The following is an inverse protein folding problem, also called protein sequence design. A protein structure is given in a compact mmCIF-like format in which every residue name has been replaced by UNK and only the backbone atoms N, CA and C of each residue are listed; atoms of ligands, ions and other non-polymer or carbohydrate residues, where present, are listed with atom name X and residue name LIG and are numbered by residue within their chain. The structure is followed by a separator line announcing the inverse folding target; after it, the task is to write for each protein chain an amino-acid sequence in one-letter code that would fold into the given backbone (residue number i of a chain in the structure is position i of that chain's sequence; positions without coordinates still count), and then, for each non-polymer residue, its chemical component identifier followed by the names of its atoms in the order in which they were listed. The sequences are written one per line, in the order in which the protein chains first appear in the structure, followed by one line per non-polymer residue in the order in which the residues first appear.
data_IF_742617891179
#
_entry.id   IF_742617891179
#
_cell.length_a   1.000
_cell.length_b   1.000
_cell.length_c   1.000
_cell.angle_alpha   90.00
_cell.angle_beta   90.00
_cell.angle_gamma   90.00
#
_symmetry.space_group_name_H-M   'P 1'
#
loop_
_entity.id
_entity.type
_entity.pdbx_description
1 polymer ?
#
# COMPACT_ATOMS: atom_id res chain seq x y z
N UNK A 1 -0.02 -19.30 -13.24
CA UNK A 1 1.00 -18.27 -12.01
C UNK A 1 0.18 -16.89 -12.44
N UNK A 2 -0.07 -15.64 -11.59
CA UNK A 2 -0.09 -14.63 -12.07
C UNK A 2 0.60 -13.90 -13.21
N UNK A 3 0.39 -12.98 -13.83
CA UNK A 3 0.72 -12.57 -14.90
C UNK A 3 1.77 -11.11 -14.76
N UNK A 4 2.81 -11.08 -13.73
CA UNK A 4 3.17 -10.33 -12.97
C UNK A 4 4.37 -9.71 -13.33
N UNK A 5 4.93 -11.04 -14.06
CA UNK A 5 6.53 -10.24 -14.75
C UNK A 5 5.92 -9.79 -16.56
N UNK A 6 4.97 -9.72 -17.03
CA UNK A 6 4.53 -8.76 -18.36
C UNK A 6 3.67 -7.20 -18.01
N UNK A 7 3.61 -6.92 -16.79
CA UNK A 7 2.87 -6.16 -16.28
C UNK A 7 3.59 -4.85 -16.07
N UNK A 8 3.74 -3.84 -16.52
CA UNK A 8 4.28 -2.51 -15.99
C UNK A 8 4.15 -2.40 -14.41
N UNK A 9 5.54 -2.36 -13.72
CA UNK A 9 4.78 -2.19 -12.43
C UNK A 9 3.76 -1.30 -11.93
N UNK A 10 3.63 0.16 -12.24
CA UNK A 10 2.22 1.04 -12.06
C UNK A 10 0.72 0.44 -12.34
N UNK A 11 0.71 -0.91 -13.26
CA UNK A 11 -0.60 -1.19 -13.00
C UNK A 11 -0.45 -2.27 -12.10
N UNK A 12 0.25 -2.59 -11.51
CA UNK A 12 -0.20 -3.34 -10.18
C UNK A 12 -0.01 -2.60 -9.23
N UNK A 13 0.35 -1.77 -9.03
CA UNK A 13 0.80 -0.86 -8.10
C UNK A 13 -0.10 0.51 -7.37
N UNK A 14 -0.81 1.03 -8.72
CA UNK A 14 -2.07 1.92 -8.21
C UNK A 14 -3.11 1.45 -8.00
N UNK A 15 -3.74 0.04 -8.55
CA UNK A 15 -5.06 -0.21 -7.40
C UNK A 15 -4.77 -1.05 -6.37
N UNK A 16 -3.43 -1.33 -5.96
CA UNK A 16 -2.99 -1.87 -5.09
C UNK A 16 -3.03 -0.38 -3.98
N UNK A 17 -2.35 0.45 -4.34
CA UNK A 17 -2.35 1.95 -3.25
C UNK A 17 -3.70 2.22 -3.31
N UNK A 18 -4.23 2.41 -4.33
CA UNK A 18 -5.93 2.92 -4.13
C UNK A 18 -6.70 2.42 -3.25
N UNK A 19 -6.58 0.99 -2.93
CA UNK A 19 -6.88 0.01 -1.90
C UNK A 19 -6.28 0.69 -0.97
N UNK A 20 -5.14 0.88 -0.46
CA UNK A 20 -4.38 1.04 0.54
C UNK A 20 -5.15 2.68 1.40
N UNK A 21 -5.27 4.09 0.06
CA UNK A 21 -5.87 5.07 0.40
C UNK A 21 -7.32 5.13 1.35
N UNK A 22 -7.80 4.22 1.65
CA UNK A 22 -9.31 3.30 2.14
C UNK A 22 -8.84 3.16 3.71
N UNK A 23 -7.78 2.67 3.75
CA UNK A 23 -6.91 3.21 5.03
C UNK A 23 -7.67 3.77 6.17
N UNK A 24 -8.19 5.21 6.30
CA UNK A 24 -8.85 5.97 6.78
C UNK A 24 -10.23 5.27 7.70
N UNK A 25 -10.51 4.44 7.73
CA UNK A 25 -11.63 3.43 7.93
C UNK A 25 -10.81 2.74 9.10
N UNK A 26 -9.68 2.85 9.16
CA UNK A 26 -9.01 2.38 10.50
C UNK A 26 -9.30 3.20 11.69
N UNK A 27 -10.00 4.95 11.26
CA UNK A 27 -10.16 5.80 12.61
C UNK A 27 -11.51 5.23 12.89
N UNK A 28 -12.21 4.46 12.80
CA UNK A 28 -13.61 3.94 13.10
C UNK A 28 -13.10 3.21 14.35
N UNK A 29 -12.28 2.39 14.95
CA UNK A 29 -11.63 2.23 16.40
C UNK A 29 -11.53 3.23 17.47
N UNK A 30 -11.90 4.30 17.10
CA UNK A 30 -12.18 5.93 17.46
C UNK A 30 -13.36 6.05 17.48
N UNK A 31 -13.88 5.71 16.73
CA UNK A 31 -15.31 6.67 16.70
C UNK A 31 -16.53 6.22 17.23
N UNK A 32 -17.12 7.16 18.11
CA UNK A 32 -18.15 7.07 18.70
C UNK A 32 -19.53 5.89 18.07
N UNK A 33 -19.73 4.89 18.21
CA UNK A 33 -20.67 4.04 18.15
C UNK A 33 -19.96 2.99 16.58
N UNK A 34 -18.69 2.99 16.69
CA UNK A 34 -18.14 1.73 15.86
C UNK A 34 -17.60 1.15 16.23
N UNK A 35 -16.81 0.97 17.74
CA UNK A 35 -16.89 0.31 18.75
C UNK A 35 -17.34 -0.25 19.82
N UNK A 36 -17.65 -1.03 20.34
CA UNK A 36 -18.25 -1.03 21.97
C UNK A 36 -17.41 -0.02 22.85
N UNK A 37 -17.59 0.34 24.19
CA UNK A 37 -17.31 1.13 25.25
C UNK A 37 -16.09 0.29 25.76
N UNK A 38 -15.02 0.61 25.92
CA UNK A 38 -13.76 -0.40 26.70
C UNK A 38 -13.09 -0.94 25.85
N UNK A 39 -12.80 -0.71 24.47
CA UNK A 39 -12.07 -0.79 23.45
C UNK A 39 -10.98 -0.27 23.81
N UNK A 40 -9.81 -1.12 23.88
CA UNK A 40 -8.52 -0.77 24.81
C UNK A 40 -7.93 0.17 23.63
N UNK A 41 -7.18 0.94 24.23
CA UNK A 41 -6.65 2.51 23.86
C UNK A 41 -5.57 2.25 23.28
N UNK A 42 -4.51 0.97 23.69
CA UNK A 42 -3.72 0.96 23.43
C UNK A 42 -3.67 -0.32 21.98
N UNK A 43 -4.80 -0.60 21.79
CA UNK A 43 -4.76 -1.13 19.85
C UNK A 43 -5.57 0.13 19.55
N UNK A 44 -6.73 0.68 20.01
CA UNK A 44 -7.18 1.47 19.39
C UNK A 44 -6.34 2.93 18.43
N UNK A 45 -5.58 3.25 19.55
CA UNK A 45 -4.58 4.81 18.72
C UNK A 45 -3.85 4.32 18.19
N UNK A 46 -2.52 3.19 18.31
CA UNK A 46 -2.15 2.71 17.25
C UNK A 46 -2.39 2.90 16.26
N UNK A 47 -3.18 1.63 15.93
CA UNK A 47 -3.87 1.23 15.13
C UNK A 47 -4.76 1.93 13.91
N UNK A 48 -5.35 3.20 14.59
CA UNK A 48 -6.25 4.05 14.00
C UNK A 48 -5.21 5.19 13.42
N UNK A 49 -4.17 5.53 13.98
CA UNK A 49 -3.13 6.22 13.65
C UNK A 49 -2.33 5.69 12.38
N UNK A 50 -1.83 4.65 12.54
CA UNK A 50 -0.79 3.73 11.54
C UNK A 50 -1.98 3.43 9.86
N UNK A 51 -2.99 3.40 10.17
CA UNK A 51 -4.00 2.91 9.64
C UNK A 51 -4.18 4.33 8.24
N UNK A 52 -4.23 5.46 9.09
CA UNK A 52 -4.21 7.16 8.52
C UNK A 52 -2.72 7.36 7.91
N UNK A 53 -2.18 7.34 8.42
CA UNK A 53 -0.76 7.34 8.47
C UNK A 53 -0.03 6.56 7.10
N UNK A 54 -0.26 4.94 7.06
CA UNK A 54 -0.34 4.67 5.40
C UNK A 54 -1.34 4.49 4.46
N UNK A 55 -2.71 5.31 4.85
CA UNK A 55 -2.92 5.98 3.71
C UNK A 55 -2.92 7.26 3.21
N UNK A 56 -1.83 7.90 3.79
CA UNK A 56 -1.54 9.66 3.44
C UNK A 56 -0.53 8.79 2.43
N UNK A 57 0.72 8.00 2.60
CA UNK A 57 1.61 7.29 1.69
C UNK A 57 1.28 6.57 1.15
N UNK A 58 0.20 6.17 1.30
CA UNK A 58 -0.23 5.86 -0.09
C UNK A 58 -1.24 6.72 -1.09
N UNK A 59 -1.85 7.49 -1.11
CA UNK A 59 -2.22 8.85 -1.72
C UNK A 59 -0.70 9.45 -2.24
N UNK A 60 0.06 9.65 -1.56
CA UNK A 60 1.56 10.20 -2.05
C UNK A 60 2.00 9.46 -3.07
N UNK A 61 2.21 8.15 -2.76
CA UNK A 61 2.76 7.13 -3.82
C UNK A 61 1.63 6.93 -4.84
N UNK A 62 0.77 7.15 -4.80
CA UNK A 62 -0.32 6.94 -6.23
C UNK A 62 0.13 8.58 -6.95
N UNK A 63 0.33 9.59 -6.38
CA UNK A 63 0.54 11.01 -7.05
C UNK A 63 2.02 10.86 -7.55
N UNK A 64 3.17 10.09 -7.27
CA UNK A 64 4.40 9.83 -7.25
C UNK A 64 4.08 8.89 -8.96
N UNK A 65 3.72 7.82 -8.49
CA UNK A 65 3.76 6.73 -9.65
C UNK A 65 3.16 7.33 -11.06
N UNK A 66 1.45 7.64 -10.75
CA UNK A 66 1.10 8.16 -11.56
C UNK A 66 1.79 9.34 -12.53
N UNK A 67 2.74 10.41 -11.68
CA UNK A 67 3.57 11.16 -12.39
C UNK A 67 4.88 10.72 -13.69
N UNK A 68 5.35 9.72 -13.34
CA UNK A 68 6.77 8.53 -13.37
C UNK A 68 7.67 9.48 -12.64
N UNK A 69 7.20 9.85 -11.16
CA UNK A 69 8.66 10.85 -10.42
C UNK A 69 9.76 10.08 -10.20
N UNK A 70 11.03 10.64 -9.92
CA UNK A 70 12.14 9.69 -9.90
C UNK A 70 12.14 8.87 -8.19
N UNK A 71 11.39 9.47 -7.27
CA UNK A 71 11.38 9.35 -5.87
C UNK A 71 9.79 8.09 -5.69
N UNK A 72 9.20 7.91 -7.06
CA UNK A 72 8.22 7.11 -7.15
C UNK A 72 8.30 6.15 -6.15
N UNK A 73 9.59 5.18 -6.43
CA UNK A 73 10.11 3.79 -6.24
C UNK A 73 10.34 3.58 -4.23
N UNK A 74 10.69 4.91 -3.94
CA UNK A 74 11.37 5.46 -2.50
C UNK A 74 9.89 5.42 -1.37
N UNK A 75 8.68 6.39 -2.05
CA UNK A 75 7.76 6.81 -1.63
C UNK A 75 6.92 5.18 -1.43
N UNK A 76 6.78 3.97 -2.57
CA UNK A 76 5.99 2.75 -2.15
C UNK A 76 6.70 2.02 -1.52
N UNK A 77 8.17 1.89 -1.61
CA UNK A 77 9.03 1.64 -0.43
C UNK A 77 8.84 1.82 1.14
N UNK A 78 8.48 3.31 1.44
CA UNK A 78 8.27 3.50 2.67
C UNK A 78 6.95 3.50 3.19
N UNK A 79 5.97 3.59 2.09
CA UNK A 79 4.27 3.17 2.34
C UNK A 79 4.25 1.34 2.78
N UNK A 80 4.96 0.65 2.03
CA UNK A 80 5.15 -1.06 2.16
C UNK A 80 5.59 -1.28 3.77
N UNK A 81 6.79 -0.47 3.64
CA UNK A 81 6.91 -1.31 5.12
C UNK A 81 6.44 -0.36 6.47
N UNK A 82 6.19 0.85 6.54
CA UNK A 82 5.08 1.08 6.74
C UNK A 82 3.87 0.67 7.37
N UNK A 83 3.54 0.27 6.35
CA UNK A 83 1.87 0.04 6.22
C UNK A 83 2.67 -1.99 7.27
N UNK A 84 2.85 -2.54 6.57
CA UNK A 84 3.36 -4.10 6.81
C UNK A 84 3.12 -3.87 8.56
N UNK A 85 4.87 -2.72 8.75
CA UNK A 85 4.71 -2.75 10.51
C UNK A 85 3.36 -2.09 11.12
N UNK A 86 2.95 -1.15 10.92
CA UNK A 86 1.19 -1.35 11.24
C UNK A 86 0.59 -2.48 11.75
N UNK A 87 0.27 -2.73 10.54
CA UNK A 87 -0.49 -4.02 10.37
C UNK A 87 0.02 -5.35 11.76
N UNK A 88 1.23 -5.56 11.16
CA UNK A 88 1.61 -6.35 12.90
C UNK A 88 1.42 -5.61 13.84
N UNK A 89 1.75 -4.62 14.56
CA UNK A 89 1.65 -3.85 15.41
C UNK A 89 -0.24 -3.83 16.60
N UNK A 90 -0.93 -3.72 15.11
CA UNK A 90 -2.59 -3.77 15.27
C UNK A 90 -3.11 -5.15 15.75
N UNK A 91 -2.40 -6.16 14.62
CA UNK A 91 -2.51 -7.90 15.44
C UNK A 91 -2.16 -8.17 16.57
N UNK A 92 -0.79 -7.92 16.93
CA UNK A 92 -0.08 -7.93 17.92
C UNK A 92 -1.15 -7.41 19.33
N UNK A 93 -1.53 -6.34 19.38
CA UNK A 93 -2.04 -5.00 20.15
C UNK A 93 -3.49 -5.61 20.29
N UNK A 94 -4.09 -5.95 19.34
CA UNK A 94 -5.30 -6.50 19.60
C UNK A 94 -5.38 -7.95 20.16
N UNK A 95 -4.59 -8.38 20.14
CA UNK A 95 -4.23 -10.14 20.25
C UNK A 95 -3.96 -10.37 21.75
N UNK A 96 -2.94 -9.00 22.60
CA UNK A 96 -2.88 -9.00 23.62
C UNK A 96 -3.41 -8.38 24.44
N UNK A 97 -4.63 -7.48 23.98
CA UNK A 97 -5.36 -6.64 24.56
C UNK A 97 -6.88 -7.07 24.78
N UNK A 98 -6.67 -8.16 23.87
CA UNK A 98 -8.28 -8.67 23.96
C UNK A 98 -9.14 -7.54 22.83
N UNK A 99 -9.00 -6.86 21.81
CA UNK A 99 -9.59 -6.02 21.00
C UNK A 99 -10.70 -6.20 20.66
N UNK A 100 -10.74 -7.70 20.05
CA UNK A 100 -12.01 -8.16 19.45
C UNK A 100 -13.25 -8.71 19.69
N UNK A 101 -13.27 -8.26 21.28
CA UNK A 101 -14.40 -8.56 21.65
C UNK A 101 -15.37 -6.99 21.76
N UNK A 102 -14.42 -5.91 21.69
CA UNK A 102 -14.98 -4.46 21.27
C UNK A 102 -15.21 -3.97 20.33
N UNK A 103 -15.13 -4.56 19.08
CA UNK A 103 -14.94 -4.26 17.64
C UNK A 103 -16.32 -3.42 16.98
N UNK A 104 -17.40 -4.20 17.69
CA UNK A 104 -18.68 -3.84 17.22
C UNK A 104 -18.34 -4.05 15.51
N UNK A 105 -19.38 -3.02 14.97
CA UNK A 105 -19.27 -2.48 13.08
C UNK A 105 -18.30 -2.55 12.78
N UNK A 106 -16.50 -2.34 13.68
CA UNK A 106 -15.12 -2.11 12.95
C UNK A 106 -14.84 -3.56 12.86
N UNK A 107 -15.78 -4.51 13.25
CA UNK A 107 -15.18 -6.15 13.11
C UNK A 107 -14.74 -6.36 11.37
N UNK A 108 -15.52 -5.58 10.65
CA UNK A 108 -15.31 -5.91 9.41
C UNK A 108 -14.28 -5.86 8.85
N UNK A 109 -13.25 -5.04 9.50
CA UNK A 109 -11.94 -4.08 9.33
C UNK A 109 -10.64 -5.54 9.28
N UNK A 110 -10.53 -6.13 10.60
CA UNK A 110 -10.10 -7.55 10.81
C UNK A 110 -10.11 -8.16 10.17
N UNK A 111 -11.74 -8.67 10.06
CA UNK A 111 -12.30 -9.73 9.58
C UNK A 111 -12.35 -10.09 7.70
N UNK A 112 -12.17 -9.04 6.97
CA UNK A 112 -11.90 -8.59 5.68
C UNK A 112 -10.74 -7.75 5.30
N UNK A 113 -10.62 -6.64 5.77
CA UNK A 113 -9.52 -5.32 5.11
C UNK A 113 -8.57 -5.63 5.32
N UNK A 114 -8.36 -6.45 6.48
CA UNK A 114 -6.70 -6.76 7.26
C UNK A 114 -6.23 -7.52 6.37
N UNK A 115 -6.85 -9.31 6.25
CA UNK A 115 -6.38 -9.87 5.27
C UNK A 115 -5.62 -9.83 3.72
N UNK A 116 -6.63 -8.98 3.33
CA UNK A 116 -6.64 -8.01 1.76
C UNK A 116 -5.49 -7.21 1.70
N UNK A 117 -5.46 -6.15 3.12
CA UNK A 117 -3.96 -5.68 2.65
C UNK A 117 -2.51 -6.29 3.32
N UNK A 118 -2.59 -7.12 3.69
CA UNK A 118 -1.69 -8.34 3.95
C UNK A 118 -1.03 -8.51 2.52
N UNK A 119 -2.15 -9.53 1.77
CA UNK A 119 -1.83 -10.03 0.91
C UNK A 119 -1.31 -8.83 -0.55
N UNK A 120 -1.75 -7.79 -0.30
CA UNK A 120 -1.60 -6.61 -0.83
C UNK A 120 0.03 -6.22 -0.58
N UNK A 121 0.63 -5.62 -0.03
CA UNK A 121 2.00 -5.66 0.88
C UNK A 121 2.79 -6.41 0.43
N UNK A 122 2.30 -7.87 0.19
CA UNK A 122 3.38 -9.27 0.07
C UNK A 122 3.52 -8.43 -1.98
N UNK A 123 2.22 -8.68 -2.11
CA UNK A 123 2.51 -8.24 -3.56
C UNK A 123 3.36 -7.05 -4.20
N UNK A 124 2.91 -5.98 -3.54
CA UNK A 124 3.99 -5.14 -3.56
C UNK A 124 5.51 -5.49 -2.87
N UNK A 125 5.98 -6.08 -2.12
CA UNK A 125 7.41 -5.91 -1.96
C UNK A 125 7.51 -6.93 -3.02
N UNK A 126 7.19 -7.79 -3.79
CA UNK A 126 7.55 -9.35 -5.00
C UNK A 126 7.44 -7.77 -6.26
N UNK A 127 6.97 -7.03 -5.92
CA UNK A 127 6.91 -6.32 -7.56
C UNK A 127 8.01 -5.24 -7.00
N UNK A 128 8.57 -4.23 -6.24
CA UNK A 128 9.56 -3.66 -6.06
C UNK A 128 10.80 -4.34 -5.93
N UNK A 129 11.01 -6.23 -5.19
CA UNK A 129 11.86 -6.79 -5.47
C UNK A 129 12.69 -6.94 -7.11
N UNK A 130 11.11 -7.73 -7.51
CA UNK A 130 11.52 -8.64 -8.50
C UNK A 130 11.27 -7.62 -9.59
N UNK A 131 10.50 -6.82 -9.48
CA UNK A 131 9.74 -6.44 -11.14
C UNK A 131 9.99 -4.99 -11.37
N UNK A 132 10.45 -3.90 -10.80
CA UNK A 132 10.98 -2.43 -10.60
C UNK A 132 12.54 -2.50 -11.56
N UNK A 133 13.06 -3.18 -11.01
CA UNK A 133 14.36 -2.90 -12.07
C UNK A 133 14.41 -3.99 -13.26
N UNK A 134 13.97 -4.89 -13.60
CA UNK A 134 13.66 -5.28 -14.75
C UNK A 134 12.80 -4.22 -15.89
N UNK A 135 11.57 -4.04 -15.43
CA UNK A 135 11.23 -2.60 -16.16
C UNK A 135 12.26 -1.37 -16.02
N UNK A 136 13.34 -1.18 -15.45
CA UNK A 136 14.13 -0.14 -15.94
C UNK A 136 15.13 -0.85 -16.55
N UNK A 137 15.87 -1.98 -16.91
CA UNK A 137 16.57 -2.43 -17.86
C UNK A 137 16.36 -2.85 -19.07
N UNK A 138 15.17 -2.89 -19.29
CA UNK A 138 14.35 -3.08 -20.94
C UNK A 138 14.35 -1.84 -21.60
N UNK A 139 14.74 -0.82 -21.47
CA UNK A 139 14.96 0.19 -22.34
C UNK A 139 16.71 0.65 -22.21
N UNK A 140 16.93 -0.59 -23.55
CA UNK A 140 18.17 -0.07 -24.05
C UNK A 140 18.15 0.46 -25.78
N UNK A 141 18.20 1.47 -25.60
CA UNK A 141 18.74 2.28 -26.76
C UNK A 141 18.47 1.43 -28.15
N UNK A 142 16.86 2.59 -28.62
CA UNK A 142 16.55 2.66 -30.28
C UNK A 142 17.55 4.39 -30.68
N UNK A 143 18.25 4.05 -30.57
CA UNK A 143 19.38 5.17 -31.42
C UNK A 143 18.89 6.85 -32.20
N UNK A 144 18.92 8.04 -31.35
CA UNK A 144 18.79 8.79 -32.67
C UNK A 144 18.88 8.28 -33.85
N UNK A 145 17.99 9.13 -34.87
CA UNK A 145 17.79 9.17 -36.48
C UNK A 145 19.40 10.16 -36.56
N UNK A 146 20.05 10.02 -38.05
CA UNK A 146 20.34 10.95 -38.49
C UNK A 146 19.58 11.41 -40.27
N UNK A 147 18.59 12.51 -40.15
CA UNK A 147 19.02 13.40 -41.20
C UNK A 147 19.61 13.38 -42.41
N UNK A 148 18.95 13.02 -43.74
CA UNK A 148 19.25 13.23 -44.66
C UNK A 148 19.50 12.61 -45.62
N UNK A 149 19.19 12.15 -46.73
CA UNK A 149 19.49 12.45 -48.29
C UNK A 149 18.16 12.60 -49.35
N UNK A 150 18.06 13.93 -49.53
CA UNK A 150 17.39 14.23 -50.74
C UNK A 150 18.69 13.88 -52.03
N UNK A 151 18.41 14.08 -53.11
CA UNK A 151 19.43 14.30 -54.22
C UNK A 151 19.97 12.59 -54.50
N UNK A 152 19.88 11.71 -55.26
CA UNK A 152 19.71 11.92 -56.79
C UNK A 152 18.61 11.01 -57.17
#
# INVERSE_FOLDING_TARGET
MPKLSTLKPSVVLLPILLLHSFRHLGLMFLAPGATYVGIPPQFAYPASLGDLLAALLAVAAILAVCRNARISKLLVWIFNIEGTVDLIIAIMLATVYGASLFMGPAYWIPAFWVPALLVTHYVTFVVLLRYWTDAAMAQPENSADPKGRAAD
#
